data_IF_497965914630
#
_entry.id   IF_497965914630
#
_cell.length_a   1.000
_cell.length_b   1.000
_cell.length_c   1.000
_cell.angle_alpha   90.00
_cell.angle_beta   90.00
_cell.angle_gamma   90.00
#
_symmetry.space_group_name_H-M   'P 1'
#
loop_
_entity.id
_entity.type
_entity.pdbx_description
1 polymer ?
#
# COMPACT_ATOMS: atom_id res chain seq x y z
N UNK A 1 7.89 15.37 -3.18
CA UNK A 1 8.34 14.12 -3.42
C UNK A 1 6.99 13.04 -2.97
N UNK A 2 7.44 11.98 -3.89
CA UNK A 2 6.16 10.77 -4.42
C UNK A 2 5.77 10.36 -2.80
N UNK A 3 6.23 10.14 -2.01
CA UNK A 3 5.30 9.81 -0.74
C UNK A 3 6.05 10.26 0.65
N UNK A 4 5.84 10.05 1.88
CA UNK A 4 6.46 10.55 3.20
C UNK A 4 7.40 9.61 3.41
N UNK A 5 8.71 9.35 3.71
CA UNK A 5 9.53 8.40 4.23
C UNK A 5 9.18 8.32 5.66
N UNK A 6 8.96 9.35 6.48
CA UNK A 6 8.35 8.90 7.66
C UNK A 6 7.48 7.93 7.83
N UNK A 7 6.35 7.88 7.28
CA UNK A 7 5.52 6.58 7.01
C UNK A 7 6.24 5.94 6.49
N UNK A 8 6.44 5.56 5.43
CA UNK A 8 7.90 4.11 4.60
C UNK A 8 8.95 4.20 5.57
N UNK A 9 9.02 4.02 6.86
CA UNK A 9 10.03 4.23 8.05
C UNK A 9 9.08 3.63 8.91
N UNK A 10 7.70 3.58 9.28
CA UNK A 10 7.19 3.16 10.34
C UNK A 10 6.70 2.03 9.49
N UNK A 11 6.42 1.55 7.88
CA UNK A 11 5.96 0.30 7.93
C UNK A 11 7.08 -0.39 7.38
N UNK A 12 8.39 -0.17 7.33
CA UNK A 12 9.87 -0.87 7.60
C UNK A 12 9.77 -1.45 8.86
N UNK A 13 9.09 -0.82 9.69
CA UNK A 13 9.64 -1.21 10.75
C UNK A 13 8.62 -2.50 11.45
N UNK A 14 7.36 -1.88 11.42
CA UNK A 14 6.15 -2.80 11.16
C UNK A 14 6.20 -4.37 10.32
N UNK A 15 6.64 -4.27 9.36
CA UNK A 15 7.16 -5.02 8.48
C UNK A 15 7.91 -5.88 8.95
N UNK A 16 9.34 -5.22 9.62
CA UNK A 16 10.69 -5.83 10.22
C UNK A 16 10.85 -6.25 8.65
N UNK A 17 11.66 -7.19 8.41
CA UNK A 17 12.83 -8.12 7.65
C UNK A 17 12.69 -9.33 6.81
N UNK A 18 11.25 -9.65 6.34
CA UNK A 18 10.83 -11.03 6.69
C UNK A 18 10.98 -11.38 4.94
N UNK A 19 12.06 -12.56 4.07
CA UNK A 19 12.82 -12.87 3.21
C UNK A 19 11.39 -12.54 2.28
N UNK A 20 11.97 -12.01 1.24
CA UNK A 20 11.08 -11.84 0.35
C UNK A 20 9.84 -10.43 -0.12
N UNK A 21 10.43 -10.04 0.68
CA UNK A 21 9.86 -7.85 0.53
C UNK A 21 10.57 -6.80 -0.75
N UNK A 22 9.88 -6.62 -1.04
CA UNK A 22 10.57 -5.79 -2.28
C UNK A 22 10.27 -3.89 -2.30
N UNK A 23 10.65 -3.60 -2.26
CA UNK A 23 10.34 -2.33 -2.44
C UNK A 23 10.30 -1.72 -3.87
N UNK A 24 9.19 -1.23 -3.80
CA UNK A 24 9.35 -0.82 -5.82
C UNK A 24 8.52 0.59 -5.66
N UNK A 25 9.07 1.54 -6.43
CA UNK A 25 8.02 2.86 -6.53
C UNK A 25 6.99 2.75 -7.97
N UNK A 26 5.65 2.94 -6.85
CA UNK A 26 4.79 2.35 -8.19
C UNK A 26 3.18 3.19 -7.60
N UNK A 27 2.26 3.56 -8.29
CA UNK A 27 0.84 4.46 -7.75
C UNK A 27 0.95 5.70 -7.16
N UNK A 28 2.40 6.66 -7.59
CA UNK A 28 2.79 7.78 -7.48
C UNK A 28 3.18 7.73 -5.66
N UNK A 29 3.51 6.73 -5.04
CA UNK A 29 4.43 6.13 -3.75
C UNK A 29 5.34 4.75 -3.92
N UNK A 30 5.50 4.50 -2.89
CA UNK A 30 6.39 3.46 -2.35
C UNK A 30 5.60 2.56 -1.99
N UNK A 31 5.58 1.09 -2.75
CA UNK A 31 4.98 -0.21 -2.02
C UNK A 31 6.28 -1.12 -1.74
N UNK A 32 5.64 -2.01 -1.05
CA UNK A 32 6.23 -3.44 -0.32
C UNK A 32 5.55 -4.28 -0.69
N UNK A 33 6.21 -5.07 -1.25
CA UNK A 33 5.86 -6.52 -2.38
C UNK A 33 6.28 -7.30 -1.37
N UNK A 34 5.42 -8.64 -1.08
CA UNK A 34 5.81 -10.06 -0.23
C UNK A 34 5.50 -11.12 -1.90
N UNK A 35 6.66 -11.33 -2.08
CA UNK A 35 6.38 -12.56 -3.35
C UNK A 35 6.08 -11.77 -4.18
N UNK A 36 6.36 -10.50 -4.51
CA UNK A 36 6.08 -10.09 -6.15
C UNK A 36 4.32 -9.67 -5.47
N UNK A 37 3.46 -9.70 -4.68
CA UNK A 37 2.53 -8.89 -4.53
C UNK A 37 2.20 -7.47 -3.75
N UNK A 38 1.54 -7.12 -3.85
CA UNK A 38 2.00 -5.58 -3.30
C UNK A 38 1.14 -6.12 -1.62
N UNK A 39 2.11 -5.79 -0.40
CA UNK A 39 0.99 -6.10 0.50
C UNK A 39 0.87 -4.76 1.07
N UNK A 40 1.69 -3.50 1.38
CA UNK A 40 1.39 -2.52 1.67
C UNK A 40 1.83 -1.25 0.77
N UNK A 41 1.43 0.26 0.74
CA UNK A 41 2.28 1.23 0.17
C UNK A 41 1.87 2.58 0.85
N UNK A 42 2.78 3.45 0.45
CA UNK A 42 2.95 4.61 1.19
C UNK A 42 2.68 5.91 -0.32
N UNK A 43 2.03 6.54 -0.25
CA UNK A 43 1.73 7.45 -1.17
C UNK A 43 1.15 8.95 -0.48
N UNK A 44 1.96 9.71 -0.68
CA UNK A 44 1.86 11.37 0.23
C UNK A 44 1.72 10.64 1.68
N UNK A 45 0.67 11.00 2.38
CA UNK A 45 0.58 11.05 4.44
C UNK A 45 0.02 9.45 4.18
N UNK A 46 -0.82 8.54 3.08
CA UNK A 46 -1.48 7.60 3.07
C UNK A 46 -0.93 6.70 3.33
N UNK A 47 -1.77 5.72 3.23
CA UNK A 47 -1.34 4.27 3.43
C UNK A 47 -2.61 3.18 2.37
N UNK A 48 -2.05 3.20 1.82
CA UNK A 48 -2.66 2.03 0.75
C UNK A 48 -2.41 0.49 1.06
N UNK A 49 -3.53 -0.47 1.90
CA UNK A 49 -3.60 -1.51 2.43
C UNK A 49 -4.17 -2.63 1.41
N UNK A 50 -3.51 -3.80 1.06
CA UNK A 50 -4.22 -4.71 0.86
C UNK A 50 -5.71 -5.21 1.78
N UNK A 51 -6.31 -5.75 1.54
CA UNK A 51 -7.66 -6.16 1.59
C UNK A 51 -8.11 -7.02 0.79
N UNK A 52 -9.44 -8.00 1.28
CA UNK A 52 -10.03 -8.97 0.49
C UNK A 52 -11.12 -8.54 -0.68
N UNK A 53 -10.68 -8.57 -1.92
CA UNK A 53 -11.60 -7.80 -2.83
C UNK A 53 -13.24 -7.98 -2.59
N UNK A 54 -13.72 -8.97 -2.03
CA UNK A 54 -15.19 -8.50 -0.91
C UNK A 54 -15.25 -7.56 0.16
N UNK A 55 -14.21 -7.32 0.29
CA UNK A 55 -14.11 -6.10 1.65
C UNK A 55 -13.97 -4.91 1.21
N UNK A 56 -13.50 -4.85 -0.50
CA UNK A 56 -13.14 -3.51 -0.90
C UNK A 56 -14.12 -2.42 -1.09
N UNK A 57 -15.54 -2.89 -1.37
CA UNK A 57 -16.75 -1.57 -0.96
C UNK A 57 -17.19 -1.26 -0.01
N UNK A 58 -16.96 -2.51 1.27
CA UNK A 58 -17.44 -1.94 2.79
C UNK A 58 -16.51 -1.02 2.91
N UNK A 59 -14.96 -1.34 3.30
CA UNK A 59 -14.24 -0.26 3.46
C UNK A 59 -14.01 0.89 2.96
N UNK A 60 -14.11 1.05 1.59
CA UNK A 60 -14.29 2.27 1.05
C UNK A 60 -15.28 2.87 1.08
N UNK A 61 -15.94 2.74 2.15
CA UNK A 61 -16.86 3.94 2.71
C UNK A 61 -16.86 4.49 4.14
N UNK A 62 -15.52 3.54 5.16
CA UNK A 62 -14.89 4.14 5.83
C UNK A 62 -14.35 5.15 5.52
N UNK A 63 -14.31 6.03 6.80
CA UNK A 63 -13.72 8.11 6.43
C UNK A 63 -12.59 7.56 6.50
N UNK A 64 -11.57 8.49 5.16
CA UNK A 64 -10.39 8.27 5.16
C UNK A 64 -9.77 6.90 3.96
N UNK A 65 -10.85 6.24 3.65
CA UNK A 65 -10.74 5.25 2.87
C UNK A 65 -11.18 6.12 0.96
N UNK A 66 -9.92 6.52 0.79
CA UNK A 66 -10.55 7.25 -0.37
C UNK A 66 -9.46 7.05 -1.99
N UNK A 67 -9.33 5.46 -1.70
CA UNK A 67 -8.58 5.05 -2.77
C UNK A 67 -8.30 3.51 -3.22
N UNK A 68 -9.09 3.12 -4.55
CA UNK A 68 -9.20 1.33 -4.65
C UNK A 68 -7.86 1.53 -6.08
N UNK A 69 -7.27 0.63 -5.53
CA UNK A 69 -6.00 0.22 -6.35
C UNK A 69 -6.31 -0.34 -7.89
N UNK A 70 -7.31 -1.09 -7.26
CA UNK A 70 -8.09 -2.39 -8.81
C UNK A 70 -8.27 -1.00 -10.06
N UNK A 71 -9.03 0.47 -9.28
CA UNK A 71 -9.64 1.35 -10.63
C UNK A 71 -8.24 2.20 -11.28
N UNK A 72 -7.02 1.58 -11.15
CA UNK A 72 -5.75 2.44 -11.31
C UNK A 72 -5.12 1.11 -12.59
N UNK A 73 -4.84 -0.37 -11.76
CA UNK A 73 -4.32 -1.47 -12.51
C UNK A 73 -5.63 -2.13 -13.10
N UNK A 74 -6.16 -2.20 -14.59
CA UNK A 74 -6.50 -2.91 -14.81
C UNK A 74 -6.37 -4.33 -14.78
N UNK A 75 -6.38 -5.08 -14.13
CA UNK A 75 -5.87 -6.78 -13.81
C UNK A 75 -6.51 -7.58 -15.26
#
# INVERSE_FOLDING_TARGET
>A
MVYSEVQAGRVREALGRPPGIVEKELLGGIAFLLGGSMCVGVRGEDLIVRVAPAETETLLREPGAVFDAASVFPL
#
